data_IF_072705158257
#
_entry.id   IF_072705158257
#
_cell.length_a   1.000
_cell.length_b   1.000
_cell.length_c   1.000
_cell.angle_alpha   90.00
_cell.angle_beta   90.00
_cell.angle_gamma   90.00
#
_symmetry.space_group_name_H-M   'P 1'
#
loop_
_entity.id
_entity.type
_entity.pdbx_description
1 polymer ?
#
# COMPACT_ATOMS: atom_id res chain seq x y z
N UNK A 1 -12.80 -13.63 5.50
CA UNK A 1 -11.91 -12.83 5.52
C UNK A 1 -11.33 -11.83 4.77
N UNK A 2 -10.38 -11.13 4.71
CA UNK A 2 -10.20 -10.28 3.64
C UNK A 2 -9.05 -10.33 2.43
N UNK A 3 -9.25 -9.71 1.71
CA UNK A 3 -8.23 -9.93 0.26
C UNK A 3 -7.62 -8.20 0.62
N UNK A 4 -6.53 -8.25 0.32
CA UNK A 4 -5.51 -6.84 0.28
C UNK A 4 -4.25 -7.14 -0.74
N UNK A 5 -4.89 -6.31 -1.54
CA UNK A 5 -3.88 -5.85 -2.64
C UNK A 5 -2.92 -5.02 -3.24
N UNK A 6 -1.59 -4.30 -2.88
CA UNK A 6 -1.12 -3.28 -3.64
C UNK A 6 -0.23 -3.87 -4.97
N UNK A 7 -0.21 -2.71 -5.69
CA UNK A 7 1.15 -2.80 -7.12
C UNK A 7 2.22 -1.46 -6.83
N UNK A 8 1.81 -0.76 -6.03
CA UNK A 8 2.89 0.67 -5.69
C UNK A 8 4.60 0.08 -5.90
N UNK A 9 4.89 -1.18 -5.86
CA UNK A 9 6.59 -1.01 -5.82
C UNK A 9 6.64 -3.02 -6.59
N UNK A 10 5.91 -3.42 -6.38
CA UNK A 10 5.48 -4.63 -7.34
C UNK A 10 4.43 -5.25 -7.40
N UNK A 11 3.96 -6.26 -7.50
CA UNK A 11 2.34 -7.13 -7.87
C UNK A 11 2.45 -8.02 -6.53
N UNK A 12 1.55 -7.37 -4.94
CA UNK A 12 1.37 -8.09 -4.26
C UNK A 12 -0.09 -8.61 -3.67
N UNK A 13 -0.31 -10.12 -3.26
CA UNK A 13 -1.59 -9.91 -2.81
C UNK A 13 -1.78 -10.86 -1.74
N UNK A 14 -2.39 -10.41 -0.34
CA UNK A 14 -2.79 -11.43 0.66
C UNK A 14 -3.69 -11.88 0.54
N UNK A 15 -4.18 -12.93 1.24
CA UNK A 15 -5.75 -13.55 2.37
C UNK A 15 -5.37 -13.27 3.60
N UNK A 16 -6.26 -12.28 4.47
CA UNK A 16 -5.98 -12.16 5.99
C UNK A 16 -7.22 -12.68 6.68
N UNK A 17 -6.92 -13.60 7.83
CA UNK A 17 -8.55 -13.33 8.67
C UNK A 17 -9.40 -11.81 8.89
N UNK A 18 -10.10 -11.86 9.45
CA UNK A 18 -10.75 -10.60 9.61
C UNK A 18 -9.33 -9.60 11.41
N UNK A 19 -8.85 -10.12 11.90
CA UNK A 19 -8.01 -9.42 12.78
C UNK A 19 -6.97 -8.75 11.72
N UNK A 20 -6.67 -9.32 10.34
CA UNK A 20 -5.43 -9.49 9.64
C UNK A 20 -4.15 -10.03 9.96
N UNK A 21 -4.38 -11.20 10.78
CA UNK A 21 -3.46 -11.94 10.30
C UNK A 21 -3.46 -12.88 8.95
N UNK A 22 -2.08 -13.02 8.21
CA UNK A 22 -2.12 -13.62 7.16
C UNK A 22 -2.13 -14.92 7.23
N UNK A 23 -3.04 -15.50 6.09
CA UNK A 23 -3.31 -16.91 6.05
C UNK A 23 -2.88 -17.13 4.56
N UNK A 24 -3.07 -16.42 3.57
CA UNK A 24 -1.44 -17.04 2.18
C UNK A 24 -1.37 -15.09 1.95
N UNK A 25 0.02 -15.65 0.92
CA UNK A 25 0.57 -14.21 0.30
C UNK A 25 1.10 -14.74 -1.17
N UNK A 26 1.31 -13.80 -1.92
CA UNK A 26 2.19 -14.17 -3.49
C UNK A 26 2.32 -12.70 -4.08
N UNK A 27 3.63 -13.11 -4.53
CA UNK A 27 4.23 -11.46 -4.93
C UNK A 27 4.73 -11.96 -6.36
N UNK A 28 4.68 -10.89 -7.55
CA UNK A 28 5.63 -10.73 -8.08
C UNK A 28 6.62 -9.47 -8.45
N UNK A 29 7.52 -9.49 -8.60
CA UNK A 29 8.58 -8.27 -8.57
C UNK A 29 8.49 -7.90 -10.45
N UNK A 30 8.24 -8.64 -11.16
CA UNK A 30 7.95 -7.93 -12.41
C UNK A 30 7.15 -6.88 -12.44
N UNK A 31 7.80 -5.77 -12.29
CA UNK A 31 7.19 -4.16 -12.70
C UNK A 31 6.61 -3.97 -14.04
N UNK A 32 6.43 -5.28 -14.97
CA UNK A 32 6.39 -4.87 -15.98
C UNK A 32 4.61 -5.92 -16.68
N UNK A 33 4.24 -6.53 -15.73
CA UNK A 33 3.45 -7.86 -15.77
C UNK A 33 2.82 -7.90 -14.72
N UNK A 34 2.03 -6.53 -14.19
CA UNK A 34 1.18 -6.17 -12.90
C UNK A 34 -0.20 -6.45 -13.58
N UNK A 35 -0.63 -6.51 -14.87
CA UNK A 35 -1.69 -6.91 -15.17
C UNK A 35 -2.14 -8.16 -15.62
N UNK A 36 -1.05 -8.64 -15.98
CA UNK A 36 -0.67 -10.85 -16.49
C UNK A 36 -0.52 -11.02 -15.11
N UNK A 37 -0.19 -10.43 -14.03
CA UNK A 37 0.38 -11.56 -12.69
C UNK A 37 -0.79 -11.25 -11.31
N UNK A 38 -1.70 -10.44 -11.97
CA UNK A 38 -2.70 -9.91 -10.66
C UNK A 38 -3.80 -10.89 -10.84
N UNK A 39 -4.22 -11.53 -11.51
CA UNK A 39 -5.30 -12.50 -11.34
C UNK A 39 -4.81 -13.60 -10.93
N UNK A 40 -3.71 -14.37 -11.42
CA UNK A 40 -3.43 -15.59 -10.82
C UNK A 40 -2.69 -15.53 -9.67
N UNK A 41 -2.35 -14.19 -9.06
CA UNK A 41 -1.85 -14.09 -7.74
C UNK A 41 -3.32 -14.47 -6.83
N UNK A 42 -4.06 -13.32 -7.37
CA UNK A 42 -5.06 -13.41 -5.87
C UNK A 42 -6.05 -14.75 -6.26
N UNK A 43 -6.08 -15.54 -7.47
CA UNK A 43 -6.54 -16.93 -7.00
C UNK A 43 -5.48 -17.97 -6.50
N UNK A 44 -3.99 -17.72 -6.76
CA UNK A 44 -3.43 -18.39 -5.65
C UNK A 44 -3.30 -18.22 -4.37
N UNK A 45 -3.76 -17.21 -3.66
CA UNK A 45 -3.94 -16.93 -2.30
C UNK A 45 -4.84 -17.20 -1.90
N UNK A 46 -5.76 -16.93 -2.60
CA UNK A 46 -7.48 -18.10 -2.55
C UNK A 46 -7.17 -19.35 -1.93
N UNK A 47 -6.56 -20.47 -3.15
CA UNK A 47 -6.64 -21.32 -3.14
C UNK A 47 -5.52 -22.00 -1.60
N UNK A 48 -4.21 -21.06 -1.27
CA UNK A 48 -3.47 -21.54 -0.54
C UNK A 48 -4.26 -21.11 0.66
N UNK A 49 -5.35 -20.05 0.72
CA UNK A 49 -5.85 -20.30 2.14
C UNK A 49 -7.04 -20.94 2.24
N UNK A 50 -7.38 -21.76 1.96
CA UNK A 50 -8.26 -22.92 1.19
C UNK A 50 -10.02 -22.22 1.78
N UNK A 51 -9.76 -21.46 0.92
CA UNK A 51 -11.39 -20.27 0.95
C UNK A 51 -11.59 -19.80 -0.61
N UNK A 52 -12.72 -19.46 -0.59
CA UNK A 52 -13.49 -19.28 -2.55
C UNK A 52 -13.47 -17.67 -2.07
N UNK A 53 -13.72 -16.88 -3.26
CA UNK A 53 -13.85 -15.19 -3.50
C UNK A 53 -15.11 -15.32 -2.57
N UNK A 54 -16.15 -16.12 -2.34
CA UNK A 54 -17.01 -15.87 -1.57
C UNK A 54 -17.34 -15.33 0.01
N UNK A 55 -16.25 -16.12 0.29
CA UNK A 55 -15.52 -15.98 1.93
C UNK A 55 -14.89 -14.64 2.33
N UNK A 56 -14.70 -13.72 1.41
CA UNK A 56 -13.82 -12.67 1.51
C UNK A 56 -15.61 -11.71 1.89
N UNK A 57 -14.84 -10.71 3.14
CA UNK A 57 -15.79 -10.15 3.11
C UNK A 57 -15.31 -8.37 3.24
N UNK A 58 -14.18 -8.24 2.96
CA UNK A 58 -13.82 -6.89 2.69
C UNK A 58 -12.22 -7.06 1.73
N UNK A 59 -12.14 -5.99 0.64
CA UNK A 59 -10.55 -5.57 0.15
C UNK A 59 -10.10 -4.34 0.77
N UNK A 60 -9.12 -4.83 1.44
CA UNK A 60 -7.65 -3.80 1.37
C UNK A 60 -7.18 -3.46 0.13
N UNK A 61 -6.94 -2.36 -0.12
CA UNK A 61 -6.37 -1.91 -1.39
C UNK A 61 -5.56 -0.74 -1.03
N UNK A 62 -4.26 -0.77 -1.40
CA UNK A 62 -2.99 0.18 -1.09
C UNK A 62 -2.91 1.31 -2.75
N UNK A 63 -2.90 2.89 -2.08
CA UNK A 63 -3.51 3.35 -2.89
C UNK A 63 -2.14 4.10 -3.57
N UNK A 64 -0.99 3.80 -2.91
CA UNK A 64 0.49 4.12 -3.44
C UNK A 64 0.70 4.96 -1.90
N UNK A 65 2.14 6.00 -2.20
CA UNK A 65 2.53 6.26 -3.16
C UNK A 65 2.90 5.44 -4.40
N UNK A 66 3.21 5.15 -5.63
CA UNK A 66 3.29 4.25 -6.68
C UNK A 66 3.61 4.63 -8.28
N UNK A 67 4.19 3.67 -8.48
CA UNK A 67 4.02 4.32 -10.53
C UNK A 67 2.94 3.67 -11.16
N UNK A 68 2.57 5.29 -11.99
CA UNK A 68 1.03 5.72 -12.22
C UNK A 68 0.53 4.29 -12.60
N UNK A 69 0.94 3.84 -13.53
CA UNK A 69 0.30 2.89 -14.23
C UNK A 69 0.07 1.47 -13.55
N UNK A 70 1.03 0.93 -12.50
CA UNK A 70 1.26 -0.58 -11.87
C UNK A 70 0.07 -0.06 -10.90
N UNK A 71 0.07 0.99 -10.31
CA UNK A 71 -0.76 1.31 -8.97
C UNK A 71 -1.91 1.25 -9.50
N UNK A 72 -2.45 1.45 -10.27
CA UNK A 72 -3.98 1.29 -11.31
C UNK A 72 -4.33 0.07 -11.60
N UNK A 73 -3.44 -0.49 -11.62
CA UNK A 73 -3.58 -2.06 -11.90
C UNK A 73 -3.99 -2.98 -10.99
N UNK A 74 -3.60 -2.66 -9.97
CA UNK A 74 -4.04 -3.23 -8.51
C UNK A 74 -5.25 -2.47 -7.89
N UNK A 75 -5.42 -1.52 -8.21
CA UNK A 75 -6.72 -0.73 -7.63
C UNK A 75 -7.84 -1.16 -8.18
N UNK A 76 -7.85 -0.94 -9.50
CA UNK A 76 -8.93 -1.40 -10.71
C UNK A 76 -9.53 -3.23 -9.78
N UNK A 77 -8.15 -3.85 -9.99
CA UNK A 77 -8.72 -5.36 -9.61
C UNK A 77 -8.76 -5.44 -8.15
N UNK A 78 -8.67 -4.36 -6.98
CA UNK A 78 -9.39 -4.59 -6.13
C UNK A 78 -10.59 -4.26 -6.08
N UNK A 79 -11.00 -3.05 -6.56
CA UNK A 79 -12.40 -2.79 -6.77
C UNK A 79 -13.08 -3.69 -7.17
N UNK A 80 -12.60 -4.12 -8.85
CA UNK A 80 -13.62 -4.99 -9.14
C UNK A 80 -13.89 -6.13 -8.67
N UNK A 81 -12.80 -6.54 -7.85
CA UNK A 81 -13.41 -7.66 -7.37
C UNK A 81 -14.43 -7.64 -6.06
N UNK A 82 -14.06 -6.24 -5.25
CA UNK A 82 -15.18 -6.28 -4.12
C UNK A 82 -16.65 -5.94 -4.57
N UNK A 83 -16.66 -5.13 -5.89
CA UNK A 83 -17.75 -4.71 -6.84
C UNK A 83 -18.50 -5.74 -7.42
N UNK A 84 -17.81 -7.32 -7.45
CA UNK A 84 -18.31 -7.97 -8.24
C UNK A 84 -18.96 -9.26 -6.84
N UNK A 85 -18.48 -8.69 -5.42
CA UNK A 85 -19.05 -9.02 -4.47
C UNK A 85 -19.85 -8.17 -3.64
N UNK A 86 -19.99 -7.02 -3.98
CA UNK A 86 -20.74 -5.98 -3.02
C UNK A 86 -20.13 -6.14 -2.11
N UNK A 87 -18.77 -5.94 -1.59
CA UNK A 87 -18.16 -5.85 -0.38
C UNK A 87 -17.34 -4.43 -0.65
N UNK A 88 -17.30 -4.25 0.78
CA UNK A 88 -16.42 -2.41 1.00
C UNK A 88 -15.29 -2.83 0.90
N UNK A 89 -14.38 -2.12 -0.08
CA UNK A 89 -12.92 -1.27 0.06
C UNK A 89 -12.39 -0.94 0.87
N UNK A 90 -10.97 -1.06 1.37
CA UNK A 90 -10.35 0.31 2.50
C UNK A 90 -9.72 0.21 2.15
N UNK A 91 -9.09 1.46 1.81
CA UNK A 91 -8.11 2.44 1.39
C UNK A 91 -7.31 2.80 2.29
N UNK A 92 -5.75 1.96 1.90
CA UNK A 92 -4.63 2.41 2.86
C UNK A 92 -3.40 2.89 2.10
N UNK A 93 -2.43 3.71 2.54
CA UNK A 93 -1.32 4.32 2.04
C UNK A 93 -0.39 3.12 1.87
N UNK A 94 0.05 2.68 0.98
CA UNK A 94 1.29 1.75 0.56
C UNK A 94 2.49 1.50 1.71
N UNK A 95 2.85 2.90 1.87
CA UNK A 95 3.89 3.25 3.20
C UNK A 95 3.79 3.04 4.20
N UNK A 96 2.23 2.67 4.34
CA UNK A 96 1.70 2.60 6.00
C UNK A 96 2.67 0.75 6.35
N UNK A 97 2.69 -0.04 5.06
CA UNK A 97 3.66 -1.38 4.87
C UNK A 97 4.49 -1.26 6.59
N UNK A 98 5.25 0.21 6.65
CA UNK A 98 6.80 -0.17 7.27
C UNK A 98 6.21 0.71 8.48
N UNK A 99 5.02 1.16 8.80
CA UNK A 99 5.02 1.50 10.36
C UNK A 99 3.19 1.66 11.02
N UNK A 100 4.42 0.04 11.74
CA UNK A 100 3.31 -0.97 12.28
C UNK A 100 4.24 -0.64 13.36
N UNK A 101 3.96 -0.59 14.51
CA UNK A 101 4.83 -0.48 16.04
C UNK A 101 6.03 0.28 15.81
N UNK A 102 6.48 1.37 15.33
CA UNK A 102 7.48 2.10 15.63
C UNK A 102 7.94 3.19 16.53
N UNK A 103 8.82 3.26 16.88
CA UNK A 103 9.44 3.53 18.08
C UNK A 103 10.10 4.93 18.07
N UNK A 104 9.91 5.64 16.98
CA UNK A 104 10.65 6.47 16.79
C UNK A 104 9.89 7.43 15.50
N UNK A 105 10.28 8.93 14.92
CA UNK A 105 9.57 9.20 13.98
C UNK A 105 10.34 8.74 12.73
N UNK A 106 9.58 8.75 11.82
CA UNK A 106 10.19 7.33 10.67
C UNK A 106 9.84 8.37 9.59
N UNK A 107 10.54 8.67 8.34
CA UNK A 107 10.50 8.76 6.73
C UNK A 107 10.44 8.17 6.29
N UNK A 108 9.52 7.43 5.61
CA UNK A 108 9.31 6.24 4.26
C UNK A 108 9.51 6.90 3.24
N UNK A 109 10.29 6.29 2.37
CA UNK A 109 10.88 6.69 1.64
C UNK A 109 10.46 5.43 0.09
N UNK A 110 10.10 6.51 -0.73
CA UNK A 110 9.91 5.26 -2.60
C UNK A 110 10.42 5.67 -3.25
N UNK A 111 10.52 5.02 -4.45
CA UNK A 111 10.73 5.47 -6.08
C UNK A 111 9.89 6.41 -6.39
N UNK A 112 10.00 7.09 -6.76
CA UNK A 112 8.70 7.96 -7.64
C UNK A 112 9.32 8.36 -9.02
N UNK A 113 10.28 7.77 -9.54
CA UNK A 113 11.00 7.82 -10.84
C UNK A 113 11.10 9.37 -10.90
N UNK A 114 11.91 9.36 -11.90
CA UNK A 114 12.55 11.09 -13.01
C UNK A 114 13.17 11.55 -11.31
N UNK A 115 14.33 10.63 -10.77
CA UNK A 115 15.23 11.63 -9.50
C UNK A 115 14.65 11.92 -8.93
N UNK A 116 13.35 11.46 -8.19
CA UNK A 116 12.57 12.20 -7.01
C UNK A 116 12.78 10.92 -6.34
N UNK A 117 12.45 11.03 -4.87
CA UNK A 117 11.78 10.02 -4.06
C UNK A 117 10.35 10.40 -3.15
N UNK A 118 9.27 9.39 -3.00
CA UNK A 118 8.32 9.76 -2.69
C UNK A 118 8.45 9.54 -1.00
N UNK A 119 7.88 10.41 -0.06
CA UNK A 119 8.58 10.71 1.15
C UNK A 119 6.75 10.69 1.94
N UNK A 120 6.80 9.33 3.02
CA UNK A 120 5.38 10.30 3.88
C UNK A 120 6.60 10.04 5.49
N UNK A 121 6.02 10.99 6.57
CA UNK A 121 6.29 11.21 7.48
C UNK A 121 5.44 10.26 8.64
N UNK A 122 5.94 9.48 9.40
CA UNK A 122 5.12 8.94 10.44
C UNK A 122 5.82 9.51 12.42
N UNK A 123 4.55 9.22 12.80
CA UNK A 123 5.30 9.60 14.27
C UNK A 123 4.57 7.91 15.27
N UNK A 124 5.15 7.85 15.65
CA UNK A 124 4.66 6.42 16.80
C UNK A 124 3.21 7.34 17.19
N UNK A 125 2.36 5.98 17.36
CA UNK A 125 1.00 6.59 17.44
C UNK A 125 0.91 5.78 19.50
N UNK A 126 0.24 6.50 20.12
CA UNK A 126 0.48 6.76 21.09
C UNK A 126 0.19 5.19 22.41
N UNK A 127 -0.62 4.73 21.60
CA UNK A 127 -1.74 3.61 22.17
C UNK A 127 -0.76 2.62 21.18
N UNK A 128 0.00 2.58 20.22
CA UNK A 128 0.79 1.31 19.76
C UNK A 128 -0.02 1.21 18.33
N UNK A 129 0.51 0.59 17.45
CA UNK A 129 0.16 -0.21 16.38
C UNK A 129 0.12 0.59 15.32
N UNK A 130 -0.85 1.00 14.03
CA UNK A 130 -0.07 1.54 12.94
C UNK A 130 0.11 3.29 13.20
N UNK A 131 1.55 3.56 13.05
CA UNK A 131 1.86 5.05 13.47
C UNK A 131 1.02 6.24 12.65
N UNK A 132 0.82 7.18 13.06
CA UNK A 132 0.62 8.36 12.85
C UNK A 132 1.26 9.28 11.69
N UNK A 133 0.21 9.49 10.60
CA UNK A 133 0.83 10.35 9.65
C UNK A 133 1.50 11.69 9.72
N UNK A 134 2.36 12.53 10.11
CA UNK A 134 3.08 13.60 10.47
C UNK A 134 2.85 14.51 9.63
N UNK A 135 2.62 14.00 7.82
CA UNK A 135 3.10 15.29 7.42
C UNK A 135 2.39 14.46 5.81
N UNK A 136 1.94 14.80 5.28
CA UNK A 136 1.15 14.27 3.72
C UNK A 136 2.42 13.66 2.95
N UNK A 137 1.98 12.91 2.07
CA UNK A 137 3.07 12.34 1.00
C UNK A 137 3.44 13.48 0.18
N UNK A 138 5.29 13.69 0.05
CA UNK A 138 5.68 14.85 -0.53
C UNK A 138 6.99 14.10 -1.70
N UNK A 139 6.86 14.75 -2.26
CA UNK A 139 8.25 14.49 -3.63
C UNK A 139 9.17 15.40 -2.86
N UNK A 140 10.64 14.99 -3.12
CA UNK A 140 12.08 14.90 -2.67
C UNK A 140 12.86 14.51 -3.77
N UNK A 141 13.82 15.49 -4.16
CA UNK A 141 14.71 15.37 -5.39
C UNK A 141 15.86 13.94 -4.94
N UNK A 142 16.09 13.05 -5.70
CA UNK A 142 16.83 11.85 -4.86
C UNK A 142 18.46 12.79 -4.43
N UNK A 143 18.55 13.52 -4.62
CA UNK A 143 20.10 14.56 -4.76
C UNK A 143 20.12 14.46 -3.40
N UNK A 144 18.90 14.84 -2.68
CA UNK A 144 18.43 15.16 -1.22
C UNK A 144 18.56 14.48 -0.04
N UNK A 145 18.44 13.39 -0.61
CA UNK A 145 18.61 12.20 -0.01
C UNK A 145 19.33 10.95 -0.89
N UNK A 146 20.28 10.28 0.02
CA UNK A 146 21.09 9.46 -0.82
C UNK A 146 20.41 8.15 -0.39
N UNK A 147 20.75 6.60 -0.53
CA UNK A 147 19.81 5.63 -1.21
C UNK A 147 20.31 4.90 0.36
N UNK A 148 21.84 5.37 1.26
CA UNK A 148 21.53 4.37 2.47
C UNK A 148 21.52 5.38 3.44
N UNK A 149 21.15 6.80 3.35
CA UNK A 149 20.51 7.52 4.63
C UNK A 149 20.11 6.67 6.01
N UNK A 150 20.09 6.56 6.67
CA UNK A 150 19.74 5.97 7.69
C UNK A 150 19.12 6.96 8.64
N UNK A 151 19.33 8.36 8.79
CA UNK A 151 18.48 9.00 9.66
C UNK A 151 18.34 10.62 8.97
N UNK A 152 17.50 11.09 8.88
CA UNK A 152 17.23 13.06 8.19
C UNK A 152 16.84 14.03 9.31
N UNK A 153 16.64 14.96 9.06
CA UNK A 153 16.02 15.92 9.98
C UNK A 153 15.51 15.23 11.62
N UNK A 154 16.36 14.16 12.43
CA UNK A 154 15.44 13.83 13.58
C UNK A 154 14.67 12.22 13.30
N UNK A 155 14.46 11.86 11.95
CA UNK A 155 13.70 11.01 11.46
C UNK A 155 14.22 9.61 11.59
N UNK A 156 13.88 8.36 11.72
CA UNK A 156 14.64 7.46 10.88
C UNK A 156 14.27 7.46 9.45
N UNK A 157 15.21 6.77 8.47
CA UNK A 157 14.76 6.46 7.17
C UNK A 157 14.82 5.40 6.61
N UNK A 158 13.60 4.98 5.97
CA UNK A 158 12.88 3.08 5.92
C UNK A 158 12.87 3.35 4.41
N UNK A 159 13.44 2.93 3.51
CA UNK A 159 13.39 2.75 2.25
C UNK A 159 12.33 1.89 1.79
N UNK A 160 11.14 1.77 1.03
CA UNK A 160 10.41 0.67 0.95
C UNK A 160 10.75 -0.07 -0.57
N UNK A 161 11.48 -1.43 -0.26
CA UNK A 161 11.58 -2.39 -1.29
C UNK A 161 10.63 -3.37 -1.59
N UNK A 162 10.15 -3.44 -0.66
CA UNK A 162 8.35 -4.15 -0.94
C UNK A 162 7.17 -4.15 0.12
N UNK A 163 5.87 -4.03 -0.47
CA UNK A 163 5.06 -3.75 0.57
C UNK A 163 4.20 -5.15 0.68
N UNK A 164 4.04 -5.18 1.97
CA UNK A 164 3.52 -6.14 2.44
C UNK A 164 2.00 -5.75 2.39
N UNK A 165 0.78 -6.83 1.78
CA UNK A 165 -0.64 -6.36 1.77
C UNK A 165 -1.37 -6.89 2.86
N UNK A 166 -0.70 -8.01 3.94
CA UNK A 166 -0.96 -8.64 5.06
C UNK A 166 -0.76 -7.57 6.00
N UNK A 167 0.40 -6.93 6.17
CA UNK A 167 0.63 -5.87 7.18
C UNK A 167 -0.64 -4.43 6.67
N UNK A 168 -0.85 -3.94 5.30
CA UNK A 168 -1.88 -3.25 4.67
C UNK A 168 -3.24 -3.52 5.63
N UNK A 169 -3.60 -4.61 5.41
CA UNK A 169 -4.84 -5.54 6.32
C UNK A 169 -4.52 -5.16 7.32
N UNK A 170 -3.42 -5.32 8.34
CA UNK A 170 -3.16 -4.91 9.83
C UNK A 170 -3.61 -3.52 10.12
N UNK A 171 -3.06 -2.75 8.79
CA UNK A 171 -3.61 -1.25 9.24
C UNK A 171 -4.81 -1.22 9.18
N UNK A 172 -5.44 -1.54 7.99
CA UNK A 172 -7.07 -1.28 7.96
C UNK A 172 -7.89 -1.62 8.67
N UNK A 173 -7.24 -2.80 9.38
CA UNK A 173 -8.34 -3.25 10.68
C UNK A 173 -8.15 -2.68 11.42
N UNK A 174 -6.87 -2.13 12.07
CA UNK A 174 -6.54 -1.77 13.66
C UNK A 174 -7.39 0.06 13.38
N UNK A 175 -7.06 0.57 12.17
CA UNK A 175 -7.88 2.07 12.05
C UNK A 175 -9.25 1.70 12.25
N UNK A 176 -9.94 0.78 11.59
CA UNK A 176 -11.50 0.64 11.27
C UNK A 176 -11.81 0.28 13.02
N UNK A 177 -11.55 -0.54 13.52
CA UNK A 177 -11.63 -0.73 15.36
C UNK A 177 -11.63 0.44 16.00
N UNK A 178 -10.95 1.43 15.71
CA UNK A 178 -10.48 2.30 16.58
C UNK A 178 -11.51 4.08 15.99
N UNK A 179 -11.89 3.57 14.80
CA UNK A 179 -13.31 4.61 14.34
C UNK A 179 -12.37 5.37 13.41
N UNK A 180 -11.35 5.22 13.11
CA UNK A 180 -10.48 6.25 12.21
C UNK A 180 -10.76 6.15 10.94
N UNK A 181 -11.06 7.29 10.26
CA UNK A 181 -10.98 7.60 8.85
C UNK A 181 -9.83 6.59 7.98
N UNK A 182 -10.39 5.96 6.87
CA UNK A 182 -9.61 5.48 5.98
C UNK A 182 -9.90 5.95 4.96
N UNK A 183 -8.61 5.80 4.00
CA UNK A 183 -8.38 7.23 3.10
C UNK A 183 -9.59 6.86 2.13
N UNK A 184 -9.62 7.74 1.35
CA UNK A 184 -10.40 7.60 -0.14
C UNK A 184 -10.02 6.82 -1.14
N UNK A 185 -10.66 5.91 -1.94
CA UNK A 185 -10.25 5.00 -2.48
C UNK A 185 -9.81 5.64 -3.93
N UNK A 186 -8.52 6.38 -4.20
CA UNK A 186 -7.81 7.30 -5.11
C UNK A 186 -6.80 7.41 -5.15
N UNK A 187 -5.99 6.81 -6.00
CA UNK A 187 -4.53 6.82 -6.56
C UNK A 187 -3.65 8.17 -5.69
N UNK A 188 -2.98 7.94 -4.51
CA UNK A 188 -1.96 9.23 -4.08
C UNK A 188 -1.28 9.89 -5.27
N UNK A 189 -1.66 10.47 -6.32
CA UNK A 189 -1.11 11.24 -7.18
C UNK A 189 0.12 12.48 -6.18
N UNK A 190 1.47 12.21 -6.72
CA UNK A 190 2.05 13.31 -6.28
C UNK A 190 2.44 14.44 -7.16
N UNK A 191 1.95 14.04 -8.72
CA UNK A 191 2.22 14.99 -9.63
C UNK A 191 0.75 14.84 -10.27
N UNK A 192 0.92 16.05 -11.33
CA UNK A 192 -0.21 16.17 -11.91
C UNK A 192 0.49 15.24 -13.48
N UNK A 193 -0.77 14.37 -13.83
CA UNK A 193 -0.25 14.33 -15.19
C UNK A 193 0.05 15.04 -15.96
N UNK A 194 0.60 14.59 -17.03
CA UNK A 194 1.93 15.39 -18.18
C UNK A 194 0.71 15.45 -19.59
N UNK A 195 -0.27 16.26 -19.59
CA UNK A 195 -1.12 16.99 -20.00
C UNK A 195 -0.53 18.14 -21.03
N UNK A 196 -0.42 17.46 -22.18
CA UNK A 196 0.26 19.01 -23.34
C UNK A 196 -1.12 19.08 -23.73
N UNK A 197 -1.97 20.23 -23.18
CA UNK A 197 -3.06 20.68 -23.82
C UNK A 197 -2.61 21.21 -25.40
N UNK A 198 -3.40 20.35 -26.30
CA UNK A 198 -3.31 20.83 -27.48
C UNK A 198 -3.68 22.40 -27.97
N UNK A 199 -2.48 23.34 -28.30
CA UNK A 199 -3.50 24.48 -28.91
C UNK A 199 -4.07 24.31 -29.90
#
# INVERSE_FOLDING_TARGET
MILAIDSSVGTAVAVTDATGVERAAGSSADRRSHAESIGPLIAHALAEANITAADVTAVVMGVGPGPFTGLRVGMAAAEAFAWGREIPVWAVRSHDTLCVDIDSDTLVVSDARRGEWACTRYTPHPEGGPALVSSETFLMPRAELAPDTTERDGARVVFVEEVSPAVLATVAVSRQARGETLLDPRPLYLRQPDVTMPQ
#
